data_IF_369905304179
#
_entry.id   IF_369905304179
#
_cell.length_a   1.000
_cell.length_b   1.000
_cell.length_c   1.000
_cell.angle_alpha   90.00
_cell.angle_beta   90.00
_cell.angle_gamma   90.00
#
_symmetry.space_group_name_H-M   'P 1'
#
loop_
_entity.id
_entity.type
_entity.pdbx_description
1 polymer ?
#
# COMPACT_ATOMS: atom_id res chain seq x y z
N UNK A 1 15.40 15.58 16.13
CA UNK A 1 14.64 16.06 14.50
C UNK A 1 14.57 14.48 13.86
N UNK A 2 13.28 13.85 14.37
CA UNK A 2 13.00 12.47 13.65
C UNK A 2 13.01 12.76 12.26
N UNK A 3 14.14 12.61 11.42
CA UNK A 3 13.71 12.26 9.66
C UNK A 3 13.21 10.88 9.97
N UNK A 4 12.00 10.75 9.37
CA UNK A 4 11.26 9.77 9.14
C UNK A 4 12.39 8.46 8.20
N UNK A 5 13.27 7.68 8.07
CA UNK A 5 14.07 7.04 7.85
C UNK A 5 13.31 6.57 6.90
N UNK A 6 13.73 6.40 5.78
CA UNK A 6 13.69 5.99 4.41
C UNK A 6 12.91 4.37 4.49
N UNK A 7 13.68 3.68 5.37
CA UNK A 7 13.99 2.52 5.97
C UNK A 7 12.59 1.90 6.48
N UNK A 8 11.36 3.03 6.80
CA UNK A 8 10.18 2.55 7.89
C UNK A 8 9.45 3.09 6.77
N UNK A 9 9.25 3.45 5.26
CA UNK A 9 8.54 3.59 4.53
C UNK A 9 8.39 2.02 3.61
N UNK A 10 9.84 1.13 3.54
CA UNK A 10 9.58 -0.12 3.49
C UNK A 10 8.48 -1.27 4.13
N UNK A 11 8.60 -0.73 4.98
CA UNK A 11 7.20 -1.51 6.07
C UNK A 11 6.14 -2.12 5.43
N UNK A 12 5.67 -0.87 4.71
CA UNK A 12 4.27 -1.25 3.88
C UNK A 12 4.00 -2.42 3.28
N UNK A 13 3.86 -3.60 4.24
CA UNK A 13 3.77 -4.81 4.02
C UNK A 13 1.91 -5.08 4.31
N UNK A 14 0.90 -6.10 2.55
CA UNK A 14 -0.24 -6.00 2.78
C UNK A 14 -0.24 -6.54 4.21
N UNK A 15 -1.70 -6.27 4.71
CA UNK A 15 -2.45 -6.38 5.63
C UNK A 15 -2.54 -7.72 5.85
N UNK A 16 -2.81 -8.34 4.89
CA UNK A 16 -3.87 -9.33 4.63
C UNK A 16 -2.67 -10.70 4.14
N UNK A 17 -2.10 -10.81 3.68
CA UNK A 17 -1.16 -11.21 2.90
C UNK A 17 0.94 -10.99 3.87
N UNK A 18 0.80 -10.32 3.87
CA UNK A 18 2.50 -9.68 4.70
C UNK A 18 3.16 -9.65 3.97
N UNK A 19 3.14 -9.35 2.57
CA UNK A 19 3.59 -9.86 1.16
C UNK A 19 4.22 -8.49 0.58
N UNK A 20 5.19 -7.80 -0.25
CA UNK A 20 5.51 -6.44 -0.44
C UNK A 20 4.01 -6.04 -1.39
N UNK A 21 4.07 -4.76 -1.27
CA UNK A 21 3.48 -4.16 -1.87
C UNK A 21 3.72 -3.26 -3.02
N UNK A 22 3.32 -2.92 -4.57
CA UNK A 22 3.67 -2.19 -5.20
C UNK A 22 2.77 -0.94 -5.49
N UNK A 23 3.62 0.16 -5.73
CA UNK A 23 3.15 1.29 -5.51
C UNK A 23 3.09 2.03 -7.11
N UNK A 24 1.87 1.96 -7.45
CA UNK A 24 1.54 2.34 -8.87
C UNK A 24 1.17 4.14 -8.93
N UNK A 25 2.02 4.77 -9.42
CA UNK A 25 2.53 6.06 -9.69
C UNK A 25 1.15 6.34 -10.56
N UNK A 26 0.90 5.50 -11.64
CA UNK A 26 -0.38 6.05 -12.33
C UNK A 26 -1.52 6.03 -11.89
N UNK A 27 -1.68 5.16 -10.96
CA UNK A 27 -3.16 5.20 -10.18
C UNK A 27 -2.93 6.06 -8.70
N UNK A 28 -1.69 6.15 -8.59
CA UNK A 28 -1.29 6.69 -7.12
C UNK A 28 -2.35 5.36 -6.24
N UNK A 29 -1.74 3.62 -6.29
CA UNK A 29 -2.91 2.81 -5.26
C UNK A 29 -1.28 2.09 -5.13
N UNK A 30 -1.27 1.04 -4.19
CA UNK A 30 -0.42 0.10 -3.18
C UNK A 30 -1.08 -1.10 -3.90
N UNK A 31 -0.41 -1.78 -5.02
CA UNK A 31 -0.94 -2.85 -6.11
C UNK A 31 -0.17 -4.45 -4.27
N UNK A 32 -0.91 -5.06 -4.24
CA UNK A 32 -0.69 -6.60 -3.46
C UNK A 32 -1.07 -7.47 -4.53
N UNK A 33 -0.10 -8.13 -5.29
CA UNK A 33 -0.52 -9.12 -6.47
C UNK A 33 -0.60 -10.52 -5.57
N UNK A 34 -0.33 -10.56 -4.40
CA UNK A 34 -0.17 -11.72 -3.65
C UNK A 34 -1.89 -11.86 -2.95
N UNK A 35 -2.44 -10.77 -2.74
CA UNK A 35 -3.52 -10.45 -2.52
C UNK A 35 -4.89 -10.69 -3.74
N UNK A 36 -4.01 -10.08 -4.99
CA UNK A 36 -5.38 -9.74 -5.88
C UNK A 36 -6.08 -8.76 -5.62
N UNK A 37 -5.51 -7.33 -5.00
CA UNK A 37 -6.14 -6.38 -4.12
C UNK A 37 -5.20 -5.15 -4.79
N UNK A 38 -5.65 -3.81 -4.98
CA UNK A 38 -5.14 -2.70 -4.79
C UNK A 38 -5.83 -1.78 -3.87
N UNK A 39 -5.04 -1.21 -3.27
CA UNK A 39 -5.24 -0.11 -2.29
C UNK A 39 -4.95 1.22 -2.39
N UNK A 40 -6.27 1.84 -2.81
CA UNK A 40 -5.65 3.25 -3.34
C UNK A 40 -5.05 4.57 -1.87
N UNK A 41 -4.50 5.75 -2.68
CA UNK A 41 -4.22 6.55 -1.49
C UNK A 41 -5.00 7.83 -1.74
N UNK A 42 -5.70 7.80 -0.81
CA UNK A 42 -6.17 9.49 -0.40
C UNK A 42 -5.34 10.49 -0.05
N UNK A 43 -5.63 11.78 -0.38
CA UNK A 43 -4.71 12.27 0.74
C UNK A 43 -3.42 12.13 1.12
N UNK A 44 -2.83 11.43 0.65
CA UNK A 44 -1.37 10.67 0.67
C UNK A 44 -1.42 9.66 1.95
N UNK A 45 -2.25 9.46 1.98
CA UNK A 45 -2.70 8.21 3.06
C UNK A 45 -3.02 6.97 2.55
N UNK A 46 -2.25 6.13 2.69
CA UNK A 46 -2.51 4.60 1.62
C UNK A 46 -3.77 4.01 2.85
N UNK A 47 -5.40 3.54 1.80
CA UNK A 47 -6.49 3.34 2.65
C UNK A 47 -6.01 1.54 2.52
N UNK A 48 -5.81 1.46 3.92
CA UNK A 48 -5.22 -0.23 3.87
C UNK A 48 -6.22 -0.84 4.38
N UNK A 49 -7.56 -0.56 3.69
CA UNK A 49 -9.16 -1.29 4.42
C UNK A 49 -9.03 -2.22 3.40
N UNK A 50 -9.09 -3.38 3.42
CA UNK A 50 -9.78 -4.70 2.53
C UNK A 50 -10.95 -4.41 2.18
N UNK A 51 -11.94 -3.54 2.42
CA UNK A 51 -13.37 -3.26 1.99
C UNK A 51 -13.37 -1.81 0.84
N UNK A 52 -12.39 -1.11 0.87
CA UNK A 52 -12.28 0.09 0.26
C UNK A 52 -11.24 -0.73 -0.95
N UNK A 53 -10.40 -2.07 -0.33
CA UNK A 53 -9.49 -2.41 -1.90
C UNK A 53 -9.98 -2.94 -3.05
N UNK A 54 -9.81 -2.33 -4.17
CA UNK A 54 -10.16 -2.69 -5.39
C UNK A 54 -9.64 -4.15 -5.52
N UNK A 55 -10.68 -4.79 -6.41
CA UNK A 55 -10.00 -6.24 -6.56
C UNK A 55 -9.33 -6.19 -8.00
N UNK A 56 -8.08 -6.46 -7.81
CA UNK A 56 -7.06 -6.86 -9.84
C UNK A 56 -8.11 -8.01 -10.45
#
# INVERSE_FOLDING_TARGET
>A
MAILDKKLLDILVCPVTKSDLVYNEETNELISEKAGLAYPIKDGIPVMLPEEARKL
#
